data_IF_461587050546
#
_entry.id   IF_461587050546
#
_cell.length_a   1.000
_cell.length_b   1.000
_cell.length_c   1.000
_cell.angle_alpha   90.00
_cell.angle_beta   90.00
_cell.angle_gamma   90.00
#
_symmetry.space_group_name_H-M   'P 1'
#
loop_
_entity.id
_entity.type
_entity.pdbx_description
1 polymer ?
#
# COMPACT_ATOMS: atom_id res chain seq x y z
N UNK A 1 17.58 13.00 26.56
CA UNK A 1 16.98 12.00 25.51
C UNK A 1 15.62 11.91 25.22
N UNK A 2 15.63 12.39 23.77
CA UNK A 2 13.94 11.83 23.11
C UNK A 2 13.93 10.55 22.98
N UNK A 3 12.68 9.96 23.58
CA UNK A 3 12.15 8.91 23.37
C UNK A 3 11.73 9.17 22.31
N UNK A 4 12.48 8.65 20.82
CA UNK A 4 11.87 8.17 19.17
C UNK A 4 10.57 7.08 19.36
N UNK A 5 9.63 7.83 20.56
CA UNK A 5 8.32 6.30 20.08
C UNK A 5 7.74 6.91 18.43
N UNK A 6 7.46 5.93 18.19
CA UNK A 6 6.16 6.51 16.79
C UNK A 6 4.77 5.54 17.44
N UNK A 7 3.79 6.48 17.09
CA UNK A 7 2.56 5.95 17.42
C UNK A 7 1.55 6.29 16.51
N UNK A 8 0.66 4.90 16.11
CA UNK A 8 -0.50 5.25 15.05
C UNK A 8 -1.06 5.77 15.49
N UNK A 9 -2.27 6.50 14.73
CA UNK A 9 -3.80 7.08 15.14
C UNK A 9 -4.64 6.96 13.98
N UNK A 10 -6.08 6.94 14.61
CA UNK A 10 -6.72 7.49 13.44
C UNK A 10 -6.86 6.47 12.84
N UNK A 11 -7.61 5.26 13.62
CA UNK A 11 -8.26 3.40 12.96
C UNK A 11 -9.56 3.61 12.42
N UNK A 12 -10.22 5.03 11.67
CA UNK A 12 -10.94 4.57 11.00
C UNK A 12 -11.43 3.58 9.90
N UNK A 13 -10.22 3.13 9.19
CA UNK A 13 -10.65 1.84 8.30
C UNK A 13 -9.92 0.73 8.54
N UNK A 14 -9.86 0.36 9.76
CA UNK A 14 -8.68 -0.51 10.77
C UNK A 14 -9.92 -2.00 10.36
N UNK A 15 -10.05 -3.14 10.25
CA UNK A 15 -10.75 -4.00 10.15
C UNK A 15 -9.62 -4.81 10.06
N UNK A 16 -10.06 -6.74 10.58
CA UNK A 16 -9.52 -7.66 9.86
C UNK A 16 -9.33 -7.71 8.09
N UNK A 17 -8.14 -7.80 7.83
CA UNK A 17 -7.65 -8.13 6.39
C UNK A 17 -6.51 -8.90 6.57
N UNK A 18 -5.86 -9.20 5.28
CA UNK A 18 -4.60 -9.97 5.26
C UNK A 18 -3.25 -8.68 5.51
N UNK A 19 -2.54 -8.53 6.17
CA UNK A 19 -1.23 -8.30 6.86
C UNK A 19 -0.87 -7.77 5.58
N UNK A 20 -0.15 -8.48 4.29
CA UNK A 20 -0.03 -7.97 3.40
C UNK A 20 -0.71 -6.75 2.51
N UNK A 21 -2.10 -6.86 3.00
CA UNK A 21 -2.66 -5.67 2.27
C UNK A 21 -1.94 -3.98 2.81
N UNK A 22 -2.03 -4.22 4.41
CA UNK A 22 -1.86 -2.89 4.87
C UNK A 22 -0.28 -2.84 4.81
N UNK A 23 0.67 -3.64 4.27
CA UNK A 23 2.35 -3.41 4.18
C UNK A 23 1.97 -3.07 2.49
N UNK A 24 1.47 -3.33 1.74
CA UNK A 24 1.46 -2.67 0.49
C UNK A 24 0.74 -1.63 -0.04
N UNK A 25 -0.25 -1.20 1.17
CA UNK A 25 -0.61 -0.05 1.44
C UNK A 25 0.41 1.33 2.05
N UNK A 26 0.93 0.59 3.08
CA UNK A 26 1.96 1.78 3.73
C UNK A 26 3.09 2.13 2.97
N UNK A 27 3.42 1.30 2.04
CA UNK A 27 4.48 1.42 0.53
C UNK A 27 4.08 2.08 -0.72
N UNK A 28 2.56 1.79 -0.79
CA UNK A 28 1.90 2.91 -2.01
C UNK A 28 2.13 4.53 -1.32
N UNK A 29 1.54 4.68 -0.25
CA UNK A 29 1.85 6.17 0.18
C UNK A 29 2.71 6.78 0.75
N UNK A 30 4.36 6.06 0.10
CA UNK A 30 5.41 7.29 -0.08
C UNK A 30 5.54 7.60 -1.03
N UNK A 31 4.70 7.70 -2.32
CA UNK A 31 4.10 8.51 -3.28
C UNK A 31 3.80 9.95 -2.82
N UNK A 32 3.56 9.67 -1.47
CA UNK A 32 2.31 11.03 -1.09
C UNK A 32 0.94 10.93 -1.39
N UNK A 33 0.32 12.18 -0.97
CA UNK A 33 -1.35 12.32 -1.22
C UNK A 33 -1.21 13.73 -2.17
N UNK A 34 -0.57 14.69 -2.16
CA UNK A 34 -1.35 15.84 -2.77
C UNK A 34 -0.02 16.03 -4.26
N UNK A 35 0.77 15.45 -4.32
CA UNK A 35 1.71 15.59 -5.17
C UNK A 35 2.49 14.17 -5.58
N UNK A 36 1.64 13.33 -5.73
CA UNK A 36 2.03 11.80 -5.36
C UNK A 36 2.81 11.30 -6.60
N UNK A 37 4.21 10.86 -6.16
CA UNK A 37 5.25 10.92 -6.91
C UNK A 37 5.51 8.71 -6.88
N UNK A 38 4.62 8.12 -7.60
CA UNK A 38 4.45 6.53 -7.27
C UNK A 38 5.92 6.32 -7.73
N UNK A 39 7.07 6.78 -8.05
CA UNK A 39 8.37 6.58 -8.38
C UNK A 39 8.96 5.84 -7.12
N UNK A 40 8.22 6.88 -6.39
CA UNK A 40 9.22 6.05 -4.94
C UNK A 40 8.99 5.29 -4.18
N UNK A 41 7.93 4.49 -4.76
CA UNK A 41 7.27 3.16 -4.53
C UNK A 41 8.87 2.28 -4.67
N UNK A 42 8.81 1.56 -2.83
CA UNK A 42 9.91 0.88 -2.44
C UNK A 42 10.29 -0.20 -3.57
N UNK A 43 11.51 -0.36 -4.16
CA UNK A 43 12.13 -1.42 -4.88
C UNK A 43 12.11 -2.55 -4.04
N UNK A 44 12.13 -3.86 -4.60
CA UNK A 44 11.96 -4.85 -3.45
C UNK A 44 13.13 -5.10 -3.08
N UNK A 45 14.60 -4.93 -3.31
CA UNK A 45 15.04 -4.80 -1.93
C UNK A 45 14.77 -4.12 -0.82
N UNK A 46 14.81 -2.90 -0.94
CA UNK A 46 14.27 -2.25 0.20
C UNK A 46 13.04 -2.63 1.17
N UNK A 47 11.80 -3.16 -0.27
CA UNK A 47 10.58 -3.89 0.66
C UNK A 47 11.46 -5.23 1.54
N UNK A 48 11.99 -5.91 1.02
CA UNK A 48 12.59 -7.29 1.32
C UNK A 48 13.24 -6.59 2.94
N UNK A 49 14.28 -5.82 2.75
CA UNK A 49 14.99 -4.79 4.00
C UNK A 49 14.11 -4.40 4.83
N UNK A 50 13.15 -3.81 4.42
CA UNK A 50 11.53 -3.52 5.59
C UNK A 50 10.80 -4.67 6.33
N UNK A 51 10.76 -5.70 5.15
CA UNK A 51 9.88 -7.32 5.86
C UNK A 51 10.81 -7.73 7.10
N UNK A 52 12.43 -7.64 6.44
CA UNK A 52 13.21 -8.19 7.54
C UNK A 52 13.01 -7.78 9.00
N UNK A 53 12.92 -6.04 9.41
CA UNK A 53 12.63 -5.51 10.28
C UNK A 53 11.35 -6.18 11.23
N UNK A 54 10.57 -5.89 10.10
CA UNK A 54 8.60 -5.87 10.07
C UNK A 54 8.84 -7.54 11.06
N UNK A 55 8.73 -7.84 10.03
CA UNK A 55 9.16 -9.82 10.65
C UNK A 55 9.48 -10.23 11.75
N UNK A 56 10.82 -9.58 12.03
CA UNK A 56 11.65 -9.66 13.29
C UNK A 56 10.89 -9.06 14.51
N UNK A 57 10.47 -7.69 14.19
CA UNK A 57 9.92 -7.48 15.68
C UNK A 57 7.81 -7.89 15.58
N UNK A 58 7.58 -8.50 15.16
CA UNK A 58 6.57 -9.73 14.78
C UNK A 58 6.81 -11.04 15.64
N UNK A 59 8.00 -11.56 15.32
CA UNK A 59 8.66 -12.71 15.98
C UNK A 59 7.73 -13.62 14.84
N UNK A 60 8.05 -13.17 13.32
CA UNK A 60 7.24 -14.43 12.45
C UNK A 60 8.54 -14.84 11.66
N UNK A 61 9.47 -15.31 12.52
CA UNK A 61 10.63 -15.67 12.04
C UNK A 61 10.64 -16.66 10.60
N UNK A 62 10.02 -17.36 10.62
CA UNK A 62 9.57 -18.89 10.00
C UNK A 62 9.44 -17.95 8.23
N UNK A 63 9.15 -16.76 8.11
CA UNK A 63 8.38 -15.94 7.12
C UNK A 63 9.76 -16.16 5.87
N UNK A 64 9.54 -16.76 4.50
CA UNK A 64 10.93 -16.62 3.48
C UNK A 64 10.66 -15.16 3.14
N UNK A 65 11.56 -14.55 2.83
CA UNK A 65 11.58 -13.40 2.26
C UNK A 65 12.59 -13.44 0.59
N UNK A 66 11.54 -13.38 -0.23
CA UNK A 66 11.71 -13.86 -1.75
C UNK A 66 11.23 -12.69 -2.79
N UNK A 67 11.39 -12.90 -3.92
CA UNK A 67 10.60 -12.04 -4.78
C UNK A 67 9.81 -12.36 -5.40
N UNK A 68 8.75 -13.36 -4.73
CA UNK A 68 7.73 -13.77 -5.01
C UNK A 68 6.83 -13.34 -3.90
N UNK A 69 7.28 -13.33 -2.61
CA UNK A 69 6.79 -12.10 -1.66
C UNK A 69 6.32 -11.12 -2.00
N UNK A 70 7.78 -10.03 -2.91
CA UNK A 70 7.44 -8.45 -2.85
C UNK A 70 6.28 -8.87 -4.15
N UNK A 71 6.09 -9.83 -5.25
CA UNK A 71 5.42 -9.78 -6.55
C UNK A 71 4.05 -10.00 -5.71
N UNK A 72 3.92 -10.50 -4.53
CA UNK A 72 2.73 -10.83 -3.89
C UNK A 72 2.10 -9.53 -3.10
N UNK A 73 3.27 -8.47 -3.05
CA UNK A 73 2.96 -7.29 -2.06
C UNK A 73 2.86 -6.30 -3.24
N UNK A 74 3.26 -6.54 -4.83
CA UNK A 74 2.90 -5.79 -5.84
C UNK A 74 1.11 -6.15 -5.85
N UNK A 75 1.08 -7.26 -5.72
CA UNK A 75 -0.65 -7.34 -6.13
C UNK A 75 -1.42 -6.93 -5.32
N UNK A 76 -0.95 -7.09 -4.08
CA UNK A 76 -1.70 -5.90 -3.05
C UNK A 76 -1.96 -4.36 -3.19
N UNK A 77 -0.50 -4.03 -3.50
CA UNK A 77 -0.56 -2.74 -4.30
C UNK A 77 -1.63 -2.57 -4.86
N UNK A 78 -1.61 -2.83 -6.37
CA UNK A 78 -2.48 -2.72 -7.54
C UNK A 78 -3.86 -2.91 -6.71
N UNK A 79 -4.50 -3.72 -5.58
CA UNK A 79 -5.79 -3.78 -4.92
C UNK A 79 -5.84 -2.25 -3.82
N UNK A 80 -4.90 -1.94 -3.49
CA UNK A 80 -5.14 -0.65 -2.68
C UNK A 80 -4.91 0.80 -3.38
N UNK A 81 -4.80 0.30 -4.79
CA UNK A 81 -4.81 1.41 -5.76
C UNK A 81 -6.16 1.50 -6.20
N UNK A 82 -7.05 0.18 -6.34
CA UNK A 82 -8.26 0.60 -6.71
C UNK A 82 -9.08 0.37 -6.03
N UNK A 83 -9.29 0.20 -4.24
CA UNK A 83 -9.94 0.58 -2.97
C UNK A 83 -9.71 2.03 -3.01
N UNK A 84 -8.89 2.52 -2.72
CA UNK A 84 -8.90 4.13 -2.44
C UNK A 84 -9.07 5.07 -4.17
N UNK A 85 -8.96 4.68 -4.91
CA UNK A 85 -9.55 5.02 -6.22
C UNK A 85 -11.14 5.50 -6.72
N UNK A 86 -11.52 3.94 -6.33
CA UNK A 86 -12.88 4.35 -5.81
C UNK A 86 -13.77 5.13 -4.50
N UNK A 87 -12.56 4.70 -3.52
CA UNK A 87 -13.07 5.80 -2.21
C UNK A 87 -13.18 7.26 -2.71
N UNK A 88 -12.58 7.47 -3.51
CA UNK A 88 -12.12 8.99 -3.95
C UNK A 88 -13.50 9.39 -4.71
N UNK A 89 -13.63 8.42 -5.70
CA UNK A 89 -14.70 8.89 -6.37
C UNK A 89 -16.25 8.75 -5.63
N UNK A 90 -16.52 7.89 -4.27
CA UNK A 90 -17.63 8.12 -3.44
C UNK A 90 -17.54 9.33 -2.96
N UNK A 91 -16.09 9.68 -2.21
CA UNK A 91 -16.07 11.37 -1.62
C UNK A 91 -16.01 12.09 -2.77
N UNK A 92 -15.93 11.89 -3.93
CA UNK A 92 -15.94 13.75 -4.41
C UNK A 92 -17.64 13.96 -4.78
N UNK A 93 -18.60 13.10 -4.25
CA UNK A 93 -19.60 13.36 -4.01
C UNK A 93 -20.16 13.71 -2.92
N UNK A 94 -19.52 12.88 -1.64
CA UNK A 94 -20.49 12.79 -0.12
C UNK A 94 -19.54 14.24 0.48
N UNK A 95 -18.26 14.36 0.53
CA UNK A 95 -17.25 14.98 1.53
C UNK A 95 -17.28 16.40 0.92
N UNK A 96 -17.36 17.03 2.36
CA UNK A 96 -17.39 18.46 2.46
C UNK A 96 -16.00 19.11 2.63
N UNK A 97 -14.62 18.22 2.51
CA UNK A 97 -13.43 18.50 2.86
C UNK A 97 -13.31 19.31 1.35
N UNK A 98 -11.88 20.22 1.48
CA UNK A 98 -11.51 20.72 -0.13
C UNK A 98 -10.67 20.23 -0.43
N UNK A 99 -10.90 18.75 -0.72
CA UNK A 99 -9.94 18.23 -1.41
C UNK A 99 -10.05 17.69 -2.89
N UNK A 100 -8.81 17.79 -4.12
CA UNK A 100 -9.43 17.27 -5.48
C UNK A 100 -9.50 15.46 -6.03
N UNK A 101 -10.68 15.20 -5.06
CA UNK A 101 -11.33 13.90 -4.94
C UNK A 101 -11.53 13.21 -6.90
N UNK A 102 -11.67 14.01 -7.29
CA UNK A 102 -11.35 13.69 -8.88
C UNK A 102 -10.10 12.87 -9.40
N UNK A 103 -9.15 14.25 -9.01
CA UNK A 103 -8.11 13.87 -9.51
C UNK A 103 -7.46 12.39 -8.85
N UNK A 104 -7.30 12.83 -7.47
CA UNK A 104 -6.82 11.98 -6.49
C UNK A 104 -7.73 10.65 -7.48
N UNK A 105 -8.72 10.31 -7.63
CA UNK A 105 -9.24 9.15 -8.14
C UNK A 105 -8.62 8.36 -9.36
N UNK A 106 -8.31 9.61 -10.00
CA UNK A 106 -8.13 9.50 -11.40
C UNK A 106 -6.66 8.82 -11.57
N UNK A 107 -5.94 9.58 -10.65
CA UNK A 107 -4.47 9.00 -10.66
C UNK A 107 -4.49 7.46 -10.11
N UNK A 108 -4.78 7.17 -8.54
CA UNK A 108 -4.94 5.72 -8.20
C UNK A 108 -5.40 5.23 -8.96
N UNK A 109 -6.78 5.32 -9.39
CA UNK A 109 -7.32 4.05 -10.75
C UNK A 109 -5.99 4.33 -11.95
N UNK A 110 -5.77 4.66 -12.62
CA UNK A 110 -4.46 4.70 -13.30
C UNK A 110 -3.49 3.68 -13.27
N UNK A 111 -3.07 3.77 -11.98
CA UNK A 111 -1.92 3.16 -11.39
C UNK A 111 -2.69 1.71 -10.96
N UNK A 112 -3.60 1.42 -10.54
CA UNK A 112 -4.21 -0.17 -10.52
C UNK A 112 -4.24 -0.55 -12.42
N UNK A 113 -4.68 0.24 -13.46
CA UNK A 113 -4.68 0.16 -14.43
C UNK A 113 -3.46 -0.52 -14.98
N UNK A 114 -2.53 0.48 -14.55
CA UNK A 114 -1.09 -0.15 -14.79
C UNK A 114 -0.77 -1.67 -14.36
N UNK A 115 -1.07 -2.01 -13.03
CA UNK A 115 -0.75 -3.09 -12.33
C UNK A 115 -1.41 -4.21 -12.70
N UNK A 116 -2.79 -4.36 -13.00
CA UNK A 116 -4.56 -5.08 -13.33
C UNK A 116 -3.21 -6.65 -13.73
N UNK A 117 -2.49 -6.58 -14.43
CA UNK A 117 -2.09 -8.02 -15.27
C UNK A 117 -1.61 -8.58 -14.17
N UNK A 118 -1.13 -7.62 -13.09
CA UNK A 118 -0.22 -8.93 -12.27
C UNK A 118 -0.71 -9.58 -10.87
N UNK A 119 -2.21 -9.29 -11.08
CA UNK A 119 -3.11 -10.14 -9.86
C UNK A 119 -3.52 -11.38 -10.57
N UNK A 120 -3.42 -11.48 -12.05
CA UNK A 120 -3.79 -12.85 -12.52
C UNK A 120 -2.75 -13.82 -12.67
N UNK A 121 -1.47 -13.31 -12.41
CA UNK A 121 -0.30 -13.85 -12.77
C UNK A 121 -0.32 -14.87 -11.83
N UNK A 122 0.51 -16.50 -11.91
CA UNK A 122 0.31 -17.00 -11.13
C UNK A 122 1.95 -17.11 -10.55
N UNK A 123 2.31 -17.18 -9.19
CA UNK A 123 3.13 -17.08 -8.07
C UNK A 123 3.70 -18.40 -8.45
N UNK A 124 4.85 -18.69 -8.95
CA UNK A 124 5.94 -20.05 -8.85
C UNK A 124 5.48 -20.64 -7.58
N UNK A 125 5.55 -22.04 -7.10
CA UNK A 125 5.72 -22.40 -6.42
C UNK A 125 6.71 -23.02 -5.60
#
# INVERSE_FOLDING_TARGET
EKNDTISFIDFAYTHLNYYLFDIANHFVEYAGVDDADFNLYPTHDEQKRWLKIYFQSRQMNQQIINDDLCHLIDKFSALSHLMWGLWALVQSRLSQLDFDYINYAKVRLDCYQKLRTILFETISK
#
